data_IF_181759684743
#
_entry.id   IF_181759684743
#
_cell.length_a   1.000
_cell.length_b   1.000
_cell.length_c   1.000
_cell.angle_alpha   90.00
_cell.angle_beta   90.00
_cell.angle_gamma   90.00
#
_symmetry.space_group_name_H-M   'P 1'
#
loop_
_entity.id
_entity.type
_entity.pdbx_description
1 polymer ?
#
# COMPACT_ATOMS: atom_id res chain seq x y z
N UNK A 1 30.86 -8.01 -63.58
CA UNK A 1 30.41 -7.31 -62.28
C UNK A 1 29.83 -6.92 -61.55
N UNK A 2 29.39 -6.77 -60.55
CA UNK A 2 28.19 -6.60 -59.18
C UNK A 2 27.67 -8.04 -59.01
N UNK A 3 27.56 -7.96 -57.50
CA UNK A 3 27.35 -8.44 -56.13
C UNK A 3 27.87 -8.89 -54.99
N UNK A 4 27.83 -7.46 -54.23
CA UNK A 4 26.63 -6.84 -52.81
C UNK A 4 27.31 -7.39 -51.49
N UNK A 5 27.33 -6.94 -50.86
CA UNK A 5 28.04 -7.37 -49.45
C UNK A 5 27.02 -7.96 -48.40
N UNK A 6 26.87 -8.41 -47.32
CA UNK A 6 26.57 -8.81 -46.17
C UNK A 6 27.72 -9.10 -44.93
N UNK A 7 27.34 -9.04 -43.55
CA UNK A 7 27.13 -8.14 -43.35
C UNK A 7 27.06 -9.45 -41.95
N UNK A 8 27.26 -9.85 -41.32
CA UNK A 8 28.06 -10.66 -40.32
C UNK A 8 27.05 -10.17 -38.63
N UNK A 9 26.37 -10.68 -38.86
CA UNK A 9 24.90 -10.31 -37.23
C UNK A 9 25.12 -11.96 -36.53
N UNK A 10 26.13 -11.61 -35.60
CA UNK A 10 26.05 -12.59 -34.04
C UNK A 10 24.35 -12.87 -33.84
N UNK A 11 23.79 -13.67 -34.15
CA UNK A 11 23.01 -14.13 -33.34
C UNK A 11 23.04 -15.21 -32.73
N UNK A 12 23.01 -14.82 -30.72
CA UNK A 12 23.23 -15.94 -30.11
C UNK A 12 22.42 -16.26 -29.95
N UNK A 13 21.92 -17.89 -30.66
CA UNK A 13 21.01 -19.01 -30.31
C UNK A 13 20.94 -19.93 -28.94
N UNK A 14 20.04 -19.30 -27.97
CA UNK A 14 20.08 -19.90 -26.66
C UNK A 14 19.68 -21.64 -27.18
N UNK A 15 20.23 -22.21 -27.01
CA UNK A 15 19.90 -24.01 -26.67
C UNK A 15 19.50 -24.78 -25.44
N UNK A 16 17.93 -25.21 -25.49
CA UNK A 16 17.93 -25.73 -24.67
C UNK A 16 19.03 -27.20 -24.45
N UNK A 17 19.31 -26.77 -22.99
CA UNK A 17 20.17 -28.45 -23.08
C UNK A 17 19.36 -29.62 -23.06
N UNK A 18 19.51 -30.40 -23.53
CA UNK A 18 19.02 -31.71 -23.58
C UNK A 18 19.21 -32.54 -22.25
N UNK A 19 18.59 -32.69 -21.15
CA UNK A 19 18.88 -33.58 -20.07
C UNK A 19 18.84 -34.38 -20.40
N UNK A 20 19.32 -35.48 -21.03
CA UNK A 20 19.23 -37.86 -21.02
C UNK A 20 19.41 -38.07 -19.49
N UNK A 21 18.33 -38.14 -19.23
CA UNK A 21 18.41 -39.03 -18.13
C UNK A 21 17.19 -39.79 -17.75
N UNK A 22 16.97 -40.91 -17.82
CA UNK A 22 15.24 -41.78 -17.26
C UNK A 22 15.29 -41.27 -16.00
N UNK A 23 13.84 -40.52 -15.47
CA UNK A 23 13.93 -39.61 -14.70
C UNK A 23 12.14 -39.25 -14.91
N UNK A 24 10.86 -40.12 -14.42
CA UNK A 24 9.81 -39.77 -14.36
C UNK A 24 9.15 -38.09 -14.42
N UNK A 25 8.03 -38.42 -15.22
CA UNK A 25 7.30 -36.83 -15.90
C UNK A 25 7.51 -35.85 -14.80
N UNK A 26 7.50 -34.74 -14.43
CA UNK A 26 7.06 -33.57 -13.42
C UNK A 26 5.97 -33.99 -12.94
N UNK A 27 6.02 -34.65 -11.37
CA UNK A 27 5.44 -34.32 -10.11
C UNK A 27 5.78 -33.00 -9.53
N UNK A 28 4.46 -32.12 -9.67
CA UNK A 28 4.37 -30.72 -8.48
C UNK A 28 5.42 -31.00 -7.57
N UNK A 29 6.31 -30.35 -7.73
CA UNK A 29 7.43 -30.38 -6.39
C UNK A 29 7.47 -29.94 -4.99
N UNK A 30 6.29 -29.01 -5.39
CA UNK A 30 6.49 -27.68 -4.31
C UNK A 30 6.24 -27.91 -2.96
N UNK A 31 6.30 -29.09 -1.73
CA UNK A 31 5.97 -28.96 -0.40
C UNK A 31 7.60 -28.74 0.23
N UNK A 32 7.86 -27.69 0.37
CA UNK A 32 9.25 -27.52 1.19
C UNK A 32 8.11 -26.80 2.14
N UNK A 33 7.80 -26.93 3.20
CA UNK A 33 7.57 -26.43 4.40
C UNK A 33 8.85 -25.20 4.97
N UNK A 34 8.49 -23.91 5.42
CA UNK A 34 9.20 -22.82 5.40
C UNK A 34 9.85 -23.76 6.99
N UNK A 35 11.30 -23.33 6.68
CA UNK A 35 11.94 -24.19 8.49
C UNK A 35 11.28 -22.51 9.25
N UNK A 36 11.42 -23.01 10.64
CA UNK A 36 11.30 -21.95 11.80
C UNK A 36 12.22 -20.73 11.68
N UNK A 37 12.11 -19.78 10.40
CA UNK A 37 12.68 -18.66 10.35
C UNK A 37 12.28 -17.51 12.19
N UNK A 38 12.88 -16.77 12.48
CA UNK A 38 12.95 -16.42 13.39
C UNK A 38 12.34 -15.13 12.56
N UNK A 39 11.16 -14.29 13.47
CA UNK A 39 10.56 -13.19 12.41
C UNK A 39 11.66 -12.26 12.37
N UNK A 40 11.58 -11.39 11.46
CA UNK A 40 12.53 -10.40 11.22
C UNK A 40 11.89 -9.19 12.54
N UNK A 41 13.00 -8.21 13.04
CA UNK A 41 12.45 -7.28 13.66
C UNK A 41 13.81 -6.19 13.56
N UNK A 42 13.26 -5.01 14.09
CA UNK A 42 14.47 -3.70 14.10
C UNK A 42 15.59 -4.18 14.67
N UNK A 43 15.61 -4.81 15.70
CA UNK A 43 16.73 -5.25 16.83
C UNK A 43 17.42 -6.68 16.11
N UNK A 44 17.15 -7.42 15.16
CA UNK A 44 17.01 -8.41 14.61
C UNK A 44 18.42 -8.34 13.40
N UNK A 45 19.29 -9.50 13.65
CA UNK A 45 19.93 -10.14 12.99
C UNK A 45 19.59 -9.86 11.43
N UNK A 46 19.71 -8.99 10.43
CA UNK A 46 18.50 -9.17 9.28
C UNK A 46 19.65 -9.99 8.34
N UNK A 47 21.47 -9.99 8.72
CA UNK A 47 22.15 -10.89 7.59
C UNK A 47 21.38 -12.29 7.78
N UNK A 48 21.59 -12.49 9.04
CA UNK A 48 21.19 -13.98 9.24
C UNK A 48 19.66 -14.39 8.68
N UNK A 49 19.04 -13.26 8.97
CA UNK A 49 17.74 -13.53 8.40
C UNK A 49 17.79 -13.94 6.93
N UNK A 50 18.22 -12.87 6.19
CA UNK A 50 18.39 -12.98 4.33
C UNK A 50 19.30 -14.48 4.57
N UNK A 51 20.64 -14.82 5.27
CA UNK A 51 20.91 -16.23 5.03
C UNK A 51 19.88 -17.11 5.21
N UNK A 52 19.15 -17.61 6.09
CA UNK A 52 17.77 -17.95 6.10
C UNK A 52 16.77 -18.21 5.35
N UNK A 53 16.53 -17.42 5.11
CA UNK A 53 15.53 -17.12 3.51
C UNK A 53 15.68 -17.68 2.59
N UNK A 54 17.02 -16.95 2.48
CA UNK A 54 17.86 -17.49 1.20
C UNK A 54 17.80 -18.82 0.68
N UNK A 55 18.03 -19.84 1.97
CA UNK A 55 17.75 -21.02 2.41
C UNK A 55 16.76 -21.64 1.95
N UNK A 56 15.75 -20.80 2.58
CA UNK A 56 14.35 -21.87 2.43
C UNK A 56 13.95 -21.22 0.46
N UNK A 57 14.12 -20.68 0.12
CA UNK A 57 13.95 -20.07 -0.80
C UNK A 57 14.74 -20.77 -2.28
N UNK A 58 15.81 -21.51 -1.76
CA UNK A 58 16.47 -22.20 -2.55
C UNK A 58 16.14 -23.69 -2.08
N UNK A 59 15.78 -24.39 -1.10
CA UNK A 59 15.53 -25.41 -1.20
C UNK A 59 14.26 -26.13 -1.91
N UNK A 60 13.17 -24.91 -2.01
CA UNK A 60 11.76 -24.72 -2.43
C UNK A 60 12.24 -24.54 -3.87
N UNK A 61 13.55 -24.44 -4.55
CA UNK A 61 13.49 -23.67 -5.72
C UNK A 61 12.80 -22.47 -6.62
N UNK A 62 12.40 -21.58 -5.40
CA UNK A 62 11.98 -20.48 -5.48
C UNK A 62 13.01 -19.44 -5.38
N UNK A 63 14.20 -19.49 -5.64
CA UNK A 63 15.11 -18.14 -4.97
C UNK A 63 14.97 -17.38 -6.38
N UNK A 64 15.16 -18.20 -7.68
CA UNK A 64 15.22 -16.56 -8.26
C UNK A 64 14.23 -15.87 -8.42
N UNK A 65 12.70 -16.04 -7.44
CA UNK A 65 11.71 -15.30 -7.64
C UNK A 65 11.98 -14.00 -7.01
N UNK A 66 13.48 -13.84 -6.27
CA UNK A 66 13.87 -12.65 -5.33
C UNK A 66 15.37 -12.42 -5.73
N UNK A 67 16.11 -13.27 -6.71
CA UNK A 67 16.97 -12.27 -7.75
C UNK A 67 17.24 -12.08 -9.08
N UNK A 68 15.97 -12.52 -9.23
CA UNK A 68 16.41 -12.27 -11.24
C UNK A 68 14.84 -11.52 -11.49
N UNK A 69 13.70 -12.39 -10.57
CA UNK A 69 12.45 -11.88 -10.91
C UNK A 69 11.72 -12.19 -12.38
N UNK A 70 12.01 -13.69 -12.61
CA UNK A 70 12.12 -14.36 -14.16
C UNK A 70 9.95 -14.64 -13.90
N UNK A 71 9.57 -14.11 -14.50
CA UNK A 71 8.18 -14.23 -14.53
C UNK A 71 8.12 -15.93 -15.24
N UNK A 72 6.75 -15.94 -15.98
CA UNK A 72 6.61 -17.10 -16.68
C UNK A 72 6.78 -17.12 -17.90
N UNK A 73 7.72 -17.58 -18.55
CA UNK A 73 8.79 -17.63 -20.05
C UNK A 73 6.96 -16.64 -21.25
N UNK A 74 7.48 -16.42 -22.01
CA UNK A 74 6.07 -16.24 -23.22
C UNK A 74 5.39 -16.70 -23.89
N UNK A 75 6.41 -17.99 -23.75
CA UNK A 75 5.29 -18.92 -24.53
C UNK A 75 4.26 -20.21 -22.94
N UNK A 76 4.58 -19.66 -22.04
CA UNK A 76 4.12 -20.26 -20.67
C UNK A 76 2.21 -20.76 -21.07
N UNK A 77 1.80 -21.83 -21.22
CA UNK A 77 0.38 -22.23 -20.82
C UNK A 77 -0.53 -21.38 -19.75
N UNK A 78 -1.94 -21.69 -20.03
CA UNK A 78 -2.38 -20.62 -18.69
C UNK A 78 -2.50 -21.26 -17.60
N UNK A 79 -2.22 -22.87 -17.52
CA UNK A 79 -1.99 -23.57 -16.37
C UNK A 79 -0.81 -23.49 -15.65
N UNK A 80 0.30 -23.01 -16.43
CA UNK A 80 1.95 -22.58 -15.83
C UNK A 80 1.65 -21.19 -15.32
N UNK A 81 0.82 -20.52 -15.98
CA UNK A 81 0.88 -18.99 -15.31
C UNK A 81 0.03 -19.17 -14.11
N UNK A 82 -0.89 -19.59 -13.99
CA UNK A 82 -1.89 -19.91 -12.79
C UNK A 82 -1.03 -20.43 -11.74
N UNK A 83 -0.30 -21.52 -11.93
CA UNK A 83 0.67 -22.13 -10.95
C UNK A 83 1.70 -21.19 -10.25
N UNK A 84 2.02 -20.23 -11.88
CA UNK A 84 3.16 -19.36 -10.92
C UNK A 84 2.98 -17.79 -10.62
N UNK A 85 1.48 -17.64 -10.73
CA UNK A 85 0.87 -16.48 -9.60
C UNK A 85 0.44 -17.05 -8.25
N UNK A 86 0.31 -18.15 -8.22
CA UNK A 86 -0.12 -18.49 -7.20
C UNK A 86 1.15 -18.93 -5.89
N UNK A 87 2.23 -19.62 -6.92
CA UNK A 87 3.87 -19.63 -6.40
C UNK A 87 4.46 -18.17 -5.57
N UNK A 88 3.76 -16.93 -6.50
CA UNK A 88 4.59 -16.08 -6.33
C UNK A 88 3.43 -15.29 -5.04
N UNK A 89 2.01 -16.04 -4.77
CA UNK A 89 1.83 -15.24 -4.21
C UNK A 89 1.62 -15.60 -2.40
N UNK A 90 2.12 -17.33 -2.34
CA UNK A 90 2.53 -17.82 -1.50
C UNK A 90 3.66 -17.30 -0.72
N UNK A 91 4.79 -17.23 -1.86
CA UNK A 91 6.22 -16.60 -1.27
C UNK A 91 5.87 -15.10 -0.82
N UNK A 92 5.26 -14.30 -1.16
CA UNK A 92 5.14 -12.76 -1.17
C UNK A 92 4.11 -13.40 0.73
N UNK A 93 3.26 -13.89 0.71
CA UNK A 93 2.50 -14.21 2.15
C UNK A 93 4.00 -14.86 3.58
N UNK A 94 4.93 -16.08 2.68
CA UNK A 94 5.88 -16.20 3.47
C UNK A 94 7.10 -15.48 4.01
N UNK A 95 7.35 -14.30 2.94
CA UNK A 95 8.09 -13.52 3.20
C UNK A 95 7.55 -12.15 4.15
N UNK A 96 5.93 -12.27 4.26
CA UNK A 96 5.70 -10.44 5.13
C UNK A 96 5.21 -12.23 6.61
N UNK A 97 4.89 -12.87 6.25
CA UNK A 97 4.85 -13.78 7.81
C UNK A 97 5.80 -13.72 8.53
N UNK A 98 7.36 -14.03 8.13
CA UNK A 98 8.39 -13.91 8.45
C UNK A 98 9.16 -12.49 9.15
N UNK A 99 8.09 -11.51 9.06
CA UNK A 99 8.42 -10.21 9.68
C UNK A 99 7.62 -10.21 10.90
N UNK A 100 8.10 -9.61 12.01
CA UNK A 100 7.21 -8.98 13.22
C UNK A 100 6.61 -7.98 12.50
N UNK A 101 5.24 -8.18 13.49
CA UNK A 101 4.15 -7.35 13.33
C UNK A 101 4.52 -5.71 12.80
N UNK A 102 5.49 -4.86 13.43
CA UNK A 102 5.57 -3.60 13.27
C UNK A 102 6.42 -3.13 12.08
N UNK A 103 7.20 -4.29 11.32
CA UNK A 103 7.81 -4.25 10.17
C UNK A 103 7.05 -4.43 9.23
N UNK A 104 6.52 -5.63 9.81
CA UNK A 104 5.47 -6.08 8.51
C UNK A 104 4.36 -5.21 7.92
N UNK A 105 3.90 -4.40 9.13
CA UNK A 105 2.86 -3.25 8.77
C UNK A 105 3.95 -2.29 8.01
N UNK A 106 4.96 -1.83 8.27
CA UNK A 106 5.75 -0.48 7.47
C UNK A 106 6.03 -1.00 6.08
N UNK A 107 6.21 -1.93 5.74
CA UNK A 107 6.38 -2.93 4.44
C UNK A 107 5.25 -2.63 3.89
N UNK A 108 4.44 -2.91 4.44
CA UNK A 108 2.83 -3.21 3.68
C UNK A 108 2.40 -1.95 3.66
N UNK A 109 2.76 -0.76 4.11
CA UNK A 109 2.14 0.76 3.74
C UNK A 109 2.34 1.07 2.47
N UNK A 110 3.64 0.34 1.60
CA UNK A 110 3.87 0.49 0.44
C UNK A 110 2.53 0.31 -0.68
N UNK A 111 1.93 1.34 -1.28
CA UNK A 111 0.69 1.09 -1.57
C UNK A 111 0.68 0.42 -3.40
N UNK A 112 2.25 0.40 -3.70
CA UNK A 112 2.26 -0.81 -4.61
C UNK A 112 2.70 -2.33 -3.92
N UNK A 113 2.99 -2.53 -2.74
CA UNK A 113 3.43 -3.81 -2.03
C UNK A 113 1.93 -5.21 -2.13
N UNK A 114 0.70 -4.49 -2.72
CA UNK A 114 -0.21 -5.68 -3.18
C UNK A 114 -0.06 -5.94 -4.60
N UNK A 115 0.25 -5.33 -5.57
CA UNK A 115 0.79 -5.54 -6.85
C UNK A 115 2.13 -5.88 -7.01
N UNK A 116 2.84 -5.66 -6.07
CA UNK A 116 4.47 -5.92 -6.13
C UNK A 116 5.04 -7.57 -6.41
N UNK A 117 6.06 -7.55 -7.34
CA UNK A 117 6.49 -8.93 -7.14
C UNK A 117 7.30 -9.42 -5.79
N UNK A 118 7.46 -10.92 -6.05
CA UNK A 118 8.57 -11.30 -4.53
C UNK A 118 9.61 -10.56 -4.46
N UNK A 119 10.37 -10.01 -5.66
CA UNK A 119 11.17 -9.79 -5.89
C UNK A 119 11.95 -8.18 -4.93
N UNK A 120 10.33 -7.27 -5.36
CA UNK A 120 9.94 -5.81 -5.24
C UNK A 120 9.69 -6.02 -3.31
N UNK A 121 8.91 -7.03 -3.17
CA UNK A 121 8.50 -7.36 -1.87
C UNK A 121 9.70 -7.47 -1.05
N UNK A 122 11.10 -8.25 -0.97
CA UNK A 122 12.06 -8.84 -0.72
C UNK A 122 12.68 -7.10 -0.77
N UNK A 123 12.78 -6.48 -1.38
CA UNK A 123 13.20 -4.65 -1.94
C UNK A 123 12.83 -4.15 -0.67
N UNK A 124 11.27 -4.32 -0.49
CA UNK A 124 10.87 -3.11 0.62
C UNK A 124 11.52 -3.31 2.22
N UNK A 125 11.35 -4.86 2.11
CA UNK A 125 11.59 -4.99 3.62
C UNK A 125 13.31 -4.90 3.67
N UNK A 126 14.25 -4.93 2.74
CA UNK A 126 15.62 -4.05 3.00
C UNK A 126 15.48 -3.18 3.20
N UNK A 127 14.81 -2.06 2.26
CA UNK A 127 14.91 -1.24 2.69
C UNK A 127 14.10 -0.62 3.54
N UNK A 128 13.37 -0.92 4.74
CA UNK A 128 12.46 -1.00 6.03
C UNK A 128 13.72 -0.95 6.98
N UNK A 129 14.60 -2.08 6.71
CA UNK A 129 15.45 -2.29 8.02
C UNK A 129 16.82 -1.82 8.08
N UNK A 130 17.62 -1.78 6.48
CA UNK A 130 18.80 -0.95 6.42
C UNK A 130 18.88 0.45 6.13
N UNK A 131 17.58 1.15 5.95
CA UNK A 131 17.14 2.28 5.31
C UNK A 131 17.43 2.72 3.70
N UNK A 132 16.56 3.94 3.18
CA UNK A 132 16.54 4.01 1.94
C UNK A 132 17.49 4.80 1.69
N UNK A 133 18.38 5.01 0.10
CA UNK A 133 18.66 5.98 -0.53
C UNK A 133 17.80 7.19 -0.22
N UNK A 134 18.63 8.21 -0.51
CA UNK A 134 17.70 9.81 -0.41
C UNK A 134 16.87 9.75 -2.08
N UNK A 135 17.09 8.61 -3.21
CA UNK A 135 16.00 8.65 -3.87
C UNK A 135 14.77 7.91 -3.68
N UNK A 136 15.33 6.77 -3.23
CA UNK A 136 14.09 5.90 -2.95
C UNK A 136 13.31 6.57 -1.83
N UNK A 137 13.89 7.44 -0.85
CA UNK A 137 13.31 8.24 0.17
C UNK A 137 12.07 8.97 -0.45
N UNK A 138 12.87 10.09 -1.65
CA UNK A 138 11.89 10.77 -2.24
C UNK A 138 11.11 10.19 -3.38
N UNK A 139 10.93 8.94 -4.14
CA UNK A 139 10.12 8.17 -4.31
C UNK A 139 9.01 7.95 -3.49
N UNK A 140 9.47 7.59 -2.31
CA UNK A 140 8.37 7.22 -1.27
C UNK A 140 7.73 8.33 -1.02
N UNK A 141 8.35 9.71 -0.99
CA UNK A 141 7.68 11.19 -0.59
C UNK A 141 6.81 11.25 -2.15
N UNK A 142 6.84 10.80 -3.37
CA UNK A 142 5.88 11.00 -4.47
C UNK A 142 4.77 10.14 -4.68
N UNK A 143 5.11 8.83 -3.84
CA UNK A 143 3.78 7.71 -3.21
C UNK A 143 3.04 8.31 -2.43
N UNK A 144 3.44 9.17 -1.57
CA UNK A 144 2.70 9.54 -0.67
C UNK A 144 2.25 10.68 -0.67
N UNK A 145 2.10 11.14 -1.69
CA UNK A 145 1.64 12.74 -2.62
C UNK A 145 0.13 11.89 -3.20
N UNK A 146 0.28 11.13 -3.40
CA UNK A 146 -0.56 10.33 -4.56
C UNK A 146 -2.01 9.83 -3.65
N UNK A 147 -1.53 9.39 -2.44
CA UNK A 147 -2.77 9.09 -1.28
C UNK A 147 -3.53 10.10 -1.29
N UNK A 148 -3.61 11.43 -1.37
CA UNK A 148 -4.71 12.20 -1.65
C UNK A 148 -5.74 11.88 -2.77
N UNK A 149 -5.65 10.69 -3.79
CA UNK A 149 -6.12 10.49 -5.28
C UNK A 149 -6.96 9.08 -4.41
N UNK A 150 -6.45 8.21 -3.78
CA UNK A 150 -6.53 7.10 -3.74
C UNK A 150 -7.98 7.28 -2.90
N UNK A 151 -9.06 6.26 -3.05
CA UNK A 151 -10.36 5.93 -2.37
C UNK A 151 -10.25 4.88 -1.21
N UNK A 152 -10.93 5.68 -0.04
CA UNK A 152 -11.00 5.17 1.06
C UNK A 152 -12.53 5.07 1.94
N UNK A 153 -13.04 3.88 2.73
CA UNK A 153 -13.71 4.09 3.06
C UNK A 153 -14.75 5.04 3.88
N UNK A 154 -13.59 5.93 4.70
CA UNK A 154 -13.44 7.05 5.60
C UNK A 154 -13.28 7.77 5.46
N UNK A 155 -13.84 9.50 5.59
CA UNK A 155 -11.96 10.28 6.14
C UNK A 155 -11.12 10.17 7.59
N UNK A 156 -11.67 9.18 8.44
CA UNK A 156 -10.28 9.03 9.35
C UNK A 156 -9.72 8.01 8.83
N UNK A 157 -9.85 7.15 8.02
CA UNK A 157 -9.42 5.45 7.73
C UNK A 157 -8.41 6.04 6.53
N UNK A 158 -8.24 7.70 6.01
CA UNK A 158 -7.76 8.35 5.38
C UNK A 158 -6.75 8.92 5.91
N UNK A 159 -7.07 9.93 6.78
CA UNK A 159 -6.23 10.59 8.05
C UNK A 159 -5.11 9.72 8.82
N UNK A 160 -5.86 8.20 9.05
CA UNK A 160 -4.64 7.62 9.38
C UNK A 160 -3.95 6.67 8.98
N UNK A 161 -3.95 6.39 7.38
CA UNK A 161 -3.37 6.20 6.42
C UNK A 161 -2.43 7.43 6.36
N UNK A 162 -2.63 8.08 6.04
CA UNK A 162 -2.04 9.36 6.40
C UNK A 162 -0.87 9.73 7.67
N UNK A 163 -1.16 8.99 9.08
CA UNK A 163 -0.39 9.38 9.61
C UNK A 163 0.20 7.79 9.60
N UNK A 164 0.29 6.91 9.57
CA UNK A 164 1.12 5.88 8.94
C UNK A 164 2.17 6.16 8.10
N UNK A 165 1.38 6.60 7.29
CA UNK A 165 2.48 6.71 5.62
C UNK A 165 4.02 8.06 6.35
N UNK A 166 2.89 9.11 7.24
CA UNK A 166 4.44 9.47 7.65
C UNK A 166 5.27 9.14 8.44
N UNK A 167 4.65 8.73 9.13
CA UNK A 167 5.94 8.04 10.41
C UNK A 167 6.53 7.45 9.78
N UNK A 168 5.87 6.57 8.93
CA UNK A 168 7.13 5.81 7.99
C UNK A 168 7.94 6.21 6.91
N UNK A 169 7.80 7.89 6.38
CA UNK A 169 8.49 8.09 5.89
C UNK A 169 9.35 9.08 6.61
N UNK A 170 9.21 9.08 7.58
CA UNK A 170 10.23 10.12 8.84
C UNK A 170 11.31 8.93 9.46
N UNK A 171 11.43 7.89 9.10
CA UNK A 171 12.12 7.11 9.97
C UNK A 171 13.15 6.53 8.69
N UNK A 172 13.16 6.83 7.29
CA UNK A 172 14.03 6.90 6.28
C UNK A 172 14.99 8.35 5.84
N UNK A 173 14.28 9.56 6.63
CA UNK A 173 14.75 10.55 6.63
C UNK A 173 15.82 10.91 7.41
N UNK A 174 16.92 11.49 7.38
CA UNK A 174 18.08 12.24 8.33
C UNK A 174 17.50 12.83 9.32
N UNK A 175 16.49 13.99 8.69
CA UNK A 175 15.77 14.66 9.31
C UNK A 175 14.60 14.81 9.10
N UNK A 176 13.13 14.70 10.47
CA UNK A 176 11.98 14.93 9.71
C UNK A 176 11.66 16.07 8.90
N UNK A 177 10.85 15.29 7.98
CA UNK A 177 10.10 16.15 7.10
C UNK A 177 8.92 17.00 7.51
N UNK A 178 9.07 18.43 6.85
CA UNK A 178 7.70 19.40 7.20
C UNK A 178 6.77 18.74 7.48
N UNK A 179 5.96 19.10 8.82
CA UNK A 179 4.11 18.71 8.77
C UNK A 179 3.66 19.41 7.85
N UNK A 180 3.58 20.83 7.15
CA UNK A 180 2.84 21.20 6.28
C UNK A 180 2.84 20.15 5.22
N UNK A 181 3.97 19.44 4.55
CA UNK A 181 3.70 18.53 3.45
C UNK A 181 2.26 17.26 3.67
N UNK A 182 2.64 16.90 5.05
CA UNK A 182 1.34 16.06 5.42
C UNK A 182 0.33 16.54 5.95
N UNK A 183 0.08 17.60 6.26
CA UNK A 183 -1.26 18.73 5.91
C UNK A 183 -1.69 19.20 4.54
N UNK A 184 -0.69 19.69 3.65
CA UNK A 184 -1.04 19.34 2.24
C UNK A 184 -1.73 18.69 1.61
N UNK A 185 -0.92 17.21 2.05
CA UNK A 185 -1.55 16.23 1.44
C UNK A 185 -3.02 15.72 1.72
N UNK A 186 -3.22 15.56 3.19
CA UNK A 186 -4.31 15.69 3.65
C UNK A 186 -5.83 16.68 3.48
N UNK A 187 -5.42 17.98 2.89
CA UNK A 187 -6.43 19.00 2.80
C UNK A 187 -6.56 18.97 1.49
N UNK A 188 -5.91 18.08 0.67
CA UNK A 188 -6.72 18.06 -0.85
C UNK A 188 -6.80 16.62 -0.99
N UNK A 189 -6.59 15.71 0.00
CA UNK A 189 -7.17 14.67 0.16
C UNK A 189 -8.68 14.37 0.63
N UNK A 190 -9.08 15.41 1.20
CA UNK A 190 -10.38 15.97 2.01
C UNK A 190 -11.24 16.37 0.75
N UNK A 191 -10.78 17.46 0.41
CA UNK A 191 -11.01 18.04 -0.89
C UNK A 191 -11.61 17.25 -1.97
N UNK A 192 -10.58 16.27 -2.50
CA UNK A 192 -10.75 15.48 -3.49
C UNK A 192 -12.14 14.83 -3.28
N UNK A 193 -11.49 13.79 -2.07
CA UNK A 193 -12.49 12.48 -1.96
C UNK A 193 -13.81 13.01 -1.17
N UNK A 194 -13.60 13.64 -0.31
CA UNK A 194 -15.38 14.03 0.55
C UNK A 194 -15.39 15.43 0.57
N UNK A 195 -15.13 16.61 -0.34
CA UNK A 195 -15.11 17.67 -0.44
C UNK A 195 -16.68 18.02 -0.29
N UNK A 196 -17.45 17.85 -0.60
CA UNK A 196 -19.00 17.95 -0.65
C UNK A 196 -19.60 17.47 0.93
N UNK A 197 -19.07 16.85 1.38
CA UNK A 197 -19.46 16.40 2.97
C UNK A 197 -18.46 17.62 4.18
N UNK A 198 -17.06 18.03 3.92
CA UNK A 198 -16.88 19.04 4.48
C UNK A 198 -16.82 20.40 4.08
N UNK A 199 -17.47 20.89 3.07
CA UNK A 199 -17.89 22.45 2.74
C UNK A 199 -18.06 23.69 3.96
N UNK A 200 -18.11 23.12 5.28
CA UNK A 200 -17.93 23.88 6.42
C UNK A 200 -16.89 24.23 6.81
N UNK A 201 -15.97 22.96 6.80
CA UNK A 201 -14.69 23.35 7.01
C UNK A 201 -13.80 24.72 6.49
N UNK A 202 -13.97 24.31 5.26
CA UNK A 202 -14.09 25.60 4.09
C UNK A 202 -14.44 27.11 3.92
N UNK A 203 -15.60 27.04 4.43
CA UNK A 203 -16.50 28.48 4.83
C UNK A 203 -15.86 28.84 6.05
N UNK A 204 -15.59 28.28 6.77
CA UNK A 204 -15.14 28.56 8.36
C UNK A 204 -13.96 29.43 8.62
N UNK A 205 -13.14 29.15 7.34
CA UNK A 205 -11.06 29.31 7.68
C UNK A 205 -11.11 30.80 6.73
N UNK A 206 -11.78 31.66 6.44
CA UNK A 206 -11.84 33.05 5.84
C UNK A 206 -11.12 34.22 6.77
N UNK A 207 -10.72 33.88 8.12
CA UNK A 207 -10.24 34.51 9.34
C UNK A 207 -8.71 33.88 9.66
N UNK A 208 -7.88 34.18 9.08
CA UNK A 208 -6.20 34.95 9.62
C UNK A 208 -5.05 33.54 10.03
N UNK A 209 -5.98 32.54 10.76
CA UNK A 209 -5.24 31.48 10.97
C UNK A 209 -4.81 30.41 10.40
N UNK A 210 -3.25 30.11 9.72
CA UNK A 210 -3.06 28.77 9.26
C UNK A 210 -3.33 27.51 9.77
N UNK A 211 -4.20 26.97 9.10
CA UNK A 211 -4.60 25.32 9.43
C UNK A 211 -3.61 24.34 10.13
N UNK A 212 -3.48 23.70 11.05
CA UNK A 212 -2.88 23.03 11.40
C UNK A 212 -3.55 21.28 11.23
N UNK A 213 -2.73 20.53 10.79
CA UNK A 213 -3.12 18.95 11.03
C UNK A 213 -3.76 18.37 11.83
N UNK A 214 -3.58 19.04 13.56
CA UNK A 214 -4.99 18.56 14.16
C UNK A 214 -6.34 19.26 14.53
N UNK A 215 -5.93 20.42 13.79
CA UNK A 215 -7.03 21.21 13.14
C UNK A 215 -8.59 20.42 12.87
N UNK A 216 -7.56 19.86 11.45
CA UNK A 216 -8.29 19.25 10.65
C UNK A 216 -8.83 17.76 10.70
N UNK A 217 -8.48 17.07 11.93
CA UNK A 217 -8.55 15.81 13.05
C UNK A 217 -9.71 16.12 13.41
N UNK A 218 -9.44 17.21 14.38
CA UNK A 218 -10.65 17.41 15.14
C UNK A 218 -11.66 17.83 14.55
N UNK A 219 -11.68 18.43 13.24
CA UNK A 219 -13.12 18.79 12.64
C UNK A 219 -13.69 17.43 12.13
N UNK A 220 -13.27 16.83 11.60
CA UNK A 220 -13.33 15.16 10.96
C UNK A 220 -14.10 14.34 11.99
N UNK A 221 -13.94 14.26 13.04
CA UNK A 221 -14.18 13.94 14.33
C UNK A 221 -15.42 14.20 14.65
N UNK A 222 -15.37 15.59 14.75
CA UNK A 222 -16.80 16.19 15.18
C UNK A 222 -17.75 16.26 14.81
N UNK A 223 -17.77 16.53 13.17
CA UNK A 223 -18.33 15.99 12.02
C UNK A 223 -19.06 14.44 12.23
N UNK A 224 -18.30 13.39 12.25
CA UNK A 224 -18.28 12.13 12.66
C UNK A 224 -19.36 11.58 14.06
N UNK A 225 -19.16 12.62 14.69
CA UNK A 225 -20.05 12.54 16.09
C UNK A 225 -21.20 12.94 16.20
N UNK A 226 -21.38 13.90 14.75
CA UNK A 226 -22.60 14.42 14.45
C UNK A 226 -23.67 13.77 13.53
N UNK A 227 -23.10 13.63 13.01
CA UNK A 227 -24.24 12.20 11.65
C UNK A 227 -24.61 11.19 12.70
N UNK A 228 -24.07 10.23 13.37
CA UNK A 228 -25.03 8.92 14.32
C UNK A 228 -26.25 9.61 14.67
N UNK A 229 -26.63 11.04 15.10
CA UNK A 229 -27.65 11.60 15.43
C UNK A 229 -28.53 11.76 14.51
N UNK A 230 -28.26 11.69 13.39
CA UNK A 230 -29.46 11.70 11.80
C UNK A 230 -30.19 10.09 11.54
N UNK A 231 -29.70 9.46 12.36
CA UNK A 231 -30.01 8.10 11.91
C UNK A 231 -30.53 7.50 12.99
N UNK A 232 -30.38 7.80 14.51
CA UNK A 232 -31.43 7.41 15.43
C UNK A 232 -32.58 7.97 15.67
N UNK A 233 -32.96 9.14 15.04
CA UNK A 233 -34.32 9.67 15.17
C UNK A 233 -35.93 9.26 14.48
N UNK A 234 -35.52 7.68 13.99
CA UNK A 234 -36.31 6.92 13.56
C UNK A 234 -36.17 5.34 14.18
N UNK A 235 -37.00 5.29 14.88
CA UNK A 235 -37.81 4.48 15.20
C UNK A 235 -39.15 5.28 16.68
N UNK A 236 -39.62 5.16 15.49
CA UNK A 236 -41.46 5.23 16.17
C UNK A 236 -42.34 6.29 14.97
N UNK A 237 -43.34 5.36 14.19
CA UNK A 237 -43.72 5.42 12.85
C UNK A 237 -45.18 6.25 12.58
N UNK A 238 -45.01 6.53 13.89
CA UNK A 238 -46.68 7.67 14.24
C UNK A 238 -47.02 8.86 14.30
N UNK A 239 -45.73 9.51 14.49
CA UNK A 239 -46.22 11.24 15.13
C UNK A 239 -45.32 12.27 14.06
N UNK A 240 -45.28 11.73 12.67
CA UNK A 240 -44.55 12.93 12.06
C UNK A 240 -45.29 13.55 11.62
N UNK A 241 -46.71 13.60 11.56
CA UNK A 241 -47.91 14.77 11.15
C UNK A 241 -48.43 15.89 12.14
N UNK A 242 -47.98 15.74 13.24
CA UNK A 242 -47.78 16.70 14.46
C UNK A 242 -46.78 18.33 14.66
N UNK A 243 -45.76 17.62 14.03
CA UNK A 243 -44.74 18.72 14.75
C UNK A 243 -44.20 19.46 13.50
N UNK A 244 -44.17 19.25 12.21
CA UNK A 244 -43.87 20.36 11.41
C UNK A 244 -44.84 21.75 11.31
N UNK A 245 -46.18 21.94 12.02
CA UNK A 245 -46.93 22.91 12.22
C UNK A 245 -46.23 24.17 13.10
N UNK A 246 -45.07 23.53 14.06
CA UNK A 246 -45.20 24.20 15.28
C UNK A 246 -44.31 25.23 14.92
N UNK A 247 -43.01 25.42 14.19
CA UNK A 247 -41.98 25.88 13.99
C UNK A 247 -42.03 26.99 13.42
N UNK A 248 -43.74 27.51 12.72
CA UNK A 248 -43.59 28.52 10.97
C UNK A 248 -44.26 29.59 12.28
N UNK A 249 -45.12 29.82 13.41
CA UNK A 249 -45.64 31.03 14.16
C UNK A 249 -44.77 31.54 15.00
N UNK A 250 -43.54 31.30 15.17
CA UNK A 250 -42.59 32.17 16.38
C UNK A 250 -41.55 32.80 15.75
N UNK A 251 -41.44 33.18 14.36
CA UNK A 251 -40.64 33.87 13.36
C UNK A 251 -41.52 35.19 13.09
N UNK A 252 -42.36 35.57 13.99
CA UNK A 252 -43.83 36.69 12.70
C UNK A 252 -43.78 37.66 13.56
N UNK A 253 -43.71 37.76 15.11
CA UNK A 253 -44.00 38.89 16.26
C UNK A 253 -43.01 39.59 17.17
N UNK A 254 -41.96 40.22 16.59
CA UNK A 254 -41.53 40.97 17.17
C UNK A 254 -40.98 42.12 16.34
N UNK A 255 -42.03 42.93 15.60
CA UNK A 255 -41.59 44.62 15.19
C UNK A 255 -43.07 44.84 15.16
N UNK A 256 -43.40 45.43 16.36
CA UNK A 256 -43.78 47.15 16.28
C UNK A 256 -43.32 47.60 17.33
#
# INVERSE_FOLDING_TARGET
MAKSSSGSSSGSSFTFQHWSSSGSSPRSPYKGRLLDVTPLSYGGDYKEWVRQMKYNFDTKGTIALIEKDDGPGFAATKQEKAAWEAMVKDEKGDLLRCLDAEVCANVTLSPWIATSSVKQTWHAIRMEILGMSLEEAYSLLSDFNKLKDARYPSPQAFLDTIDDGWTHINRHFPSPQPDILKLIVALEGIKNLYGKSYANFWRGRTNTSHPTYQDLKDFIEREAQLEPSLFNATENSKDIKAKTGMFRNVIKSKTY
#
